data_IF_475235706319
#
_entry.id   IF_475235706319
#
_cell.length_a   1.000
_cell.length_b   1.000
_cell.length_c   1.000
_cell.angle_alpha   90.00
_cell.angle_beta   90.00
_cell.angle_gamma   90.00
#
_symmetry.space_group_name_H-M   'P 1'
#
loop_
_entity.id
_entity.type
_entity.pdbx_description
1 polymer ?
#
# COMPACT_ATOMS: atom_id res chain seq x y z
N UNK A 1 26.72 12.01 -7.39
CA UNK A 1 27.59 12.72 -7.21
C UNK A 1 28.00 12.93 -5.36
N UNK A 2 29.44 12.83 -4.95
CA UNK A 2 29.72 12.73 -3.74
C UNK A 2 28.97 14.38 -3.44
N UNK A 3 28.26 14.45 -2.29
CA UNK A 3 28.59 15.65 -1.48
C UNK A 3 29.57 15.60 -0.33
N UNK A 4 30.39 17.07 -0.73
CA UNK A 4 31.12 16.98 0.30
C UNK A 4 30.71 18.10 1.52
N UNK A 5 30.40 17.13 2.36
CA UNK A 5 29.90 17.74 3.89
C UNK A 5 30.58 18.23 5.01
N UNK A 6 31.18 19.27 4.40
CA UNK A 6 32.55 19.34 5.89
C UNK A 6 31.95 19.30 7.36
N UNK A 7 32.13 18.86 7.94
CA UNK A 7 31.76 18.06 9.07
C UNK A 7 33.09 17.73 10.48
N UNK A 8 33.18 19.14 10.97
CA UNK A 8 34.47 19.64 11.53
C UNK A 8 33.83 18.72 13.02
N UNK A 9 34.56 17.36 13.45
CA UNK A 9 34.37 16.76 14.27
C UNK A 9 35.41 16.93 15.44
N UNK A 10 35.73 17.35 16.76
CA UNK A 10 36.45 17.06 17.89
C UNK A 10 38.05 16.46 17.05
N UNK A 11 39.08 16.94 17.59
CA UNK A 11 40.21 16.37 16.67
C UNK A 11 40.65 15.38 17.78
N UNK A 12 41.14 14.66 17.85
CA UNK A 12 41.77 13.43 18.49
C UNK A 12 43.04 14.01 19.04
N UNK A 13 43.43 13.59 20.01
CA UNK A 13 44.83 14.71 20.42
C UNK A 13 46.19 14.94 20.31
N UNK A 14 46.21 14.68 18.44
CA UNK A 14 47.30 14.45 17.82
C UNK A 14 47.56 15.12 16.34
N UNK A 15 46.93 15.89 16.52
CA UNK A 15 46.95 17.57 15.45
C UNK A 15 46.93 16.71 14.23
N UNK A 16 46.35 16.16 13.26
CA UNK A 16 46.03 15.33 12.32
C UNK A 16 44.25 15.85 12.09
N UNK A 17 43.80 16.55 11.02
CA UNK A 17 42.36 16.55 10.74
C UNK A 17 42.42 15.24 10.01
N UNK A 18 41.83 14.25 10.33
CA UNK A 18 41.52 13.31 9.11
C UNK A 18 40.12 13.79 8.64
N UNK A 19 40.46 14.16 7.16
CA UNK A 19 38.89 14.28 6.65
C UNK A 19 38.70 13.06 6.34
N UNK A 20 37.90 13.07 6.68
CA UNK A 20 37.07 11.44 6.82
C UNK A 20 36.09 11.79 6.28
N UNK A 21 36.26 11.64 4.54
CA UNK A 21 34.84 11.46 3.32
C UNK A 21 33.96 10.36 3.44
N UNK A 22 33.17 10.82 4.15
CA UNK A 22 31.70 10.26 4.50
C UNK A 22 30.97 9.94 2.81
N UNK A 23 30.68 8.47 2.49
CA UNK A 23 29.71 8.47 1.16
C UNK A 23 28.39 9.03 1.61
N UNK A 24 27.91 9.36 0.78
CA UNK A 24 25.85 9.89 1.06
C UNK A 24 25.32 8.46 1.73
N UNK A 25 25.56 7.51 1.05
CA UNK A 25 25.05 6.67 1.93
C UNK A 25 25.40 6.21 3.43
N UNK A 26 26.83 6.33 3.65
CA UNK A 26 27.04 6.25 5.23
C UNK A 26 26.93 7.76 6.06
N UNK A 27 26.68 8.67 5.42
CA UNK A 27 26.52 9.83 6.20
C UNK A 27 24.47 9.89 6.32
N UNK A 28 23.82 9.32 5.59
CA UNK A 28 22.08 8.57 5.58
C UNK A 28 22.71 7.21 6.91
N UNK A 29 23.48 6.64 6.61
CA UNK A 29 23.35 5.55 8.04
C UNK A 29 23.49 5.64 8.74
N UNK A 30 24.22 7.10 9.21
CA UNK A 30 25.02 7.40 10.50
C UNK A 30 23.82 8.27 11.08
N UNK A 31 22.84 8.92 10.39
CA UNK A 31 22.15 9.75 10.96
C UNK A 31 20.58 8.99 11.20
N UNK A 32 20.58 7.82 10.65
CA UNK A 32 19.56 6.65 11.10
C UNK A 32 18.63 6.88 9.60
N UNK A 33 18.96 6.91 9.05
CA UNK A 33 17.85 7.74 7.88
C UNK A 33 17.75 6.37 6.67
N UNK A 34 18.46 5.34 7.09
CA UNK A 34 19.09 3.95 6.20
C UNK A 34 19.08 3.34 7.43
N UNK A 35 18.35 2.34 7.63
CA UNK A 35 19.01 1.19 8.96
C UNK A 35 18.69 0.09 8.17
N UNK A 36 19.91 -0.84 8.96
CA UNK A 36 20.35 -2.08 8.09
C UNK A 36 19.41 -3.46 8.31
N UNK A 37 18.58 -3.15 9.00
CA UNK A 37 17.66 -4.18 9.34
C UNK A 37 16.30 -4.10 8.75
N UNK A 38 15.64 -5.31 9.11
CA UNK A 38 14.04 -5.34 8.76
C UNK A 38 13.96 -5.27 10.39
N UNK A 39 12.66 -4.15 10.23
CA UNK A 39 11.55 -3.78 11.71
C UNK A 39 11.40 -5.48 12.36
N UNK A 40 11.02 -5.35 13.01
CA UNK A 40 10.46 -6.30 14.08
C UNK A 40 9.37 -5.94 14.03
N UNK A 41 8.33 -6.64 13.47
CA UNK A 41 6.62 -6.82 13.35
C UNK A 41 6.27 -6.76 11.88
N UNK A 42 5.50 -7.51 11.21
CA UNK A 42 4.68 -7.64 9.96
C UNK A 42 3.76 -6.80 9.89
N UNK A 43 3.75 -5.34 10.16
CA UNK A 43 3.26 -4.03 9.88
C UNK A 43 4.24 -3.28 9.33
N UNK A 44 2.95 -2.17 8.33
CA UNK A 44 4.08 -1.07 7.33
C UNK A 44 5.45 -0.64 7.70
N UNK A 45 6.26 -0.72 7.28
CA UNK A 45 7.71 -0.36 7.78
C UNK A 45 7.68 0.91 7.08
N UNK A 46 7.16 2.12 8.06
CA UNK A 46 7.95 3.69 7.38
C UNK A 46 9.47 3.92 8.19
N UNK A 47 10.28 4.79 7.44
CA UNK A 47 11.51 4.86 7.66
C UNK A 47 11.21 6.26 8.99
N UNK A 48 11.93 6.06 10.06
CA UNK A 48 12.21 7.39 10.92
C UNK A 48 11.83 8.66 10.62
N UNK A 49 12.55 9.11 9.45
CA UNK A 49 12.56 10.13 8.78
C UNK A 49 10.72 10.54 8.41
N UNK A 50 10.61 9.33 7.35
CA UNK A 50 8.86 9.74 6.54
C UNK A 50 7.74 9.51 8.52
N UNK A 51 8.22 8.63 9.28
CA UNK A 51 7.52 9.17 10.76
C UNK A 51 7.72 10.48 11.14
N UNK A 52 8.38 10.77 10.81
CA UNK A 52 8.37 12.48 11.55
C UNK A 52 8.18 13.37 10.88
N UNK A 53 8.16 13.44 9.46
CA UNK A 53 7.61 14.07 8.36
C UNK A 53 5.61 13.78 8.65
N UNK A 54 5.18 12.69 8.80
CA UNK A 54 3.87 12.25 8.89
C UNK A 54 2.88 12.58 10.25
N UNK A 55 3.91 13.27 11.30
CA UNK A 55 3.42 13.66 12.52
C UNK A 55 2.02 14.75 12.56
N UNK A 56 2.03 15.21 11.69
CA UNK A 56 1.02 16.25 11.80
C UNK A 56 -0.12 15.65 11.47
N UNK A 57 -0.22 15.01 10.59
CA UNK A 57 -1.17 13.89 9.80
C UNK A 57 -2.01 12.75 10.48
N UNK A 58 -0.79 12.49 11.14
CA UNK A 58 -1.06 11.09 11.86
C UNK A 58 -1.74 11.31 13.92
N UNK A 59 -1.39 12.45 14.20
CA UNK A 59 -1.92 13.27 15.53
C UNK A 59 -2.97 14.38 15.36
N UNK A 60 -3.33 14.62 14.22
CA UNK A 60 -3.79 15.85 14.35
C UNK A 60 -4.77 15.93 12.74
N UNK A 61 -4.88 14.90 12.23
CA UNK A 61 -5.39 14.68 11.30
C UNK A 61 -5.54 16.08 9.83
N UNK A 62 -3.90 16.45 10.28
CA UNK A 62 -3.68 17.64 9.25
C UNK A 62 -3.66 16.95 7.75
N UNK A 63 -4.64 17.92 6.71
CA UNK A 63 -4.69 17.66 5.25
C UNK A 63 -4.52 18.50 4.94
N UNK A 64 -4.21 18.72 3.38
CA UNK A 64 -3.86 19.76 2.40
C UNK A 64 -4.68 20.17 1.60
N UNK A 65 -4.91 21.66 1.42
CA UNK A 65 -5.70 21.78 0.19
C UNK A 65 -4.61 22.30 -1.34
N UNK A 66 -4.74 21.86 -2.35
CA UNK A 66 -4.62 22.50 -3.00
C UNK A 66 -4.99 23.53 -3.79
N UNK A 67 -4.26 25.04 -3.41
CA UNK A 67 -4.77 26.48 -3.68
C UNK A 67 -5.39 26.52 -5.21
N UNK A 68 -5.36 25.83 -6.47
CA UNK A 68 -5.66 25.41 -7.93
C UNK A 68 -6.48 24.71 -7.98
N UNK A 69 -7.02 23.78 -7.20
CA UNK A 69 -7.83 23.27 -8.17
C UNK A 69 -9.20 22.66 -6.15
N UNK A 70 -8.45 23.41 -5.30
CA UNK A 70 -9.30 22.53 -3.97
C UNK A 70 -9.45 21.49 -3.41
N UNK A 71 -8.95 20.22 -4.17
CA UNK A 71 -8.72 19.11 -4.18
C UNK A 71 -8.10 19.02 -2.74
N UNK A 72 -8.53 17.82 -1.81
CA UNK A 72 -7.71 17.54 -0.79
C UNK A 72 -7.03 16.83 -0.54
N UNK A 73 -5.65 16.64 -0.07
CA UNK A 73 -4.19 15.24 -0.14
C UNK A 73 -4.64 15.26 1.20
N UNK A 74 -4.08 13.89 1.59
CA UNK A 74 -3.69 13.24 2.84
C UNK A 74 -2.52 11.97 2.37
N UNK A 75 -1.16 11.74 2.71
CA UNK A 75 -0.66 13.38 3.48
C UNK A 75 -0.73 14.27 2.15
N UNK A 76 -0.48 15.80 2.78
CA UNK A 76 -0.27 16.66 1.55
C UNK A 76 1.00 16.58 0.74
N UNK A 77 1.45 15.96 -0.17
CA UNK A 77 2.99 15.71 -0.39
C UNK A 77 2.99 15.66 -1.62
N UNK A 78 3.75 16.57 -3.25
CA UNK A 78 3.87 15.88 -3.82
C UNK A 78 3.02 17.02 -4.89
N UNK A 79 2.66 16.56 -5.98
CA UNK A 79 1.79 16.81 -7.14
C UNK A 79 0.44 16.68 -6.57
N UNK A 80 -0.66 17.14 -6.98
CA UNK A 80 -2.37 17.29 -6.58
C UNK A 80 -2.32 15.84 -7.61
N UNK A 81 -3.29 15.13 -6.97
CA UNK A 81 -3.74 13.94 -7.68
C UNK A 81 -4.86 14.29 -8.40
N UNK A 82 -5.22 15.68 -8.30
CA UNK A 82 -6.32 15.79 -9.27
C UNK A 82 -6.13 16.75 -10.75
N UNK A 83 -5.47 17.80 -10.13
CA UNK A 83 -5.36 18.53 -11.09
C UNK A 83 -3.60 18.67 -11.55
N UNK A 84 -2.75 17.57 -11.17
CA UNK A 84 -1.23 17.55 -11.59
C UNK A 84 -0.03 19.03 -10.76
N UNK A 85 -0.71 19.84 -10.47
CA UNK A 85 -0.32 21.29 -9.94
C UNK A 85 1.00 20.65 -8.75
N UNK A 86 2.48 20.83 -9.02
CA UNK A 86 3.34 21.33 -7.96
C UNK A 86 2.96 22.15 -7.07
N UNK A 87 2.09 22.19 -6.32
CA UNK A 87 2.07 23.11 -5.27
C UNK A 87 2.30 23.18 -3.62
N UNK A 88 2.32 24.41 -3.21
CA UNK A 88 2.30 24.53 -1.50
C UNK A 88 0.87 24.28 -0.96
N UNK A 89 0.62 22.99 -0.57
CA UNK A 89 -0.85 22.97 -0.11
C UNK A 89 -1.00 23.43 1.29
N UNK A 90 -2.28 23.93 1.48
CA UNK A 90 -2.98 24.93 2.20
C UNK A 90 -3.38 23.88 3.22
N UNK A 91 -2.80 23.84 4.84
CA UNK A 91 -2.58 22.83 6.18
C UNK A 91 -4.56 23.16 6.05
N UNK A 92 -5.08 21.76 6.57
CA UNK A 92 -6.36 21.89 6.93
C UNK A 92 -6.62 21.17 7.70
N UNK A 93 -7.12 20.76 9.13
CA UNK A 93 -7.16 19.94 10.66
C UNK A 93 -8.55 19.55 9.99
N UNK A 94 -8.32 18.14 9.74
CA UNK A 94 -9.67 17.36 9.55
C UNK A 94 -10.54 17.26 10.96
N UNK A 95 -11.87 16.86 10.97
CA UNK A 95 -12.94 16.24 12.03
C UNK A 95 -12.49 15.11 12.40
N UNK A 96 -12.20 14.79 14.07
CA UNK A 96 -12.17 13.71 14.49
C UNK A 96 -13.06 12.60 14.53
N UNK A 97 -13.91 12.79 13.87
CA UNK A 97 -15.13 11.76 13.84
C UNK A 97 -15.73 11.81 12.06
N UNK A 98 -15.84 10.39 11.93
CA UNK A 98 -16.42 10.16 10.43
C UNK A 98 -17.33 8.90 10.12
N UNK A 99 -17.42 8.44 9.01
CA UNK A 99 -18.31 7.09 9.02
C UNK A 99 -17.48 5.99 8.36
N UNK A 100 -17.59 5.18 8.60
CA UNK A 100 -17.30 3.64 8.68
C UNK A 100 -18.00 3.65 6.72
N UNK A 101 -16.91 3.28 5.78
CA UNK A 101 -17.42 3.49 4.26
C UNK A 101 -17.18 2.18 3.51
N UNK A 102 -16.64 1.27 4.38
CA UNK A 102 -16.20 -0.11 3.90
C UNK A 102 -15.81 -1.16 5.18
N UNK A 103 -16.07 -2.07 5.77
CA UNK A 103 -15.93 -3.06 6.82
C UNK A 103 -15.13 -4.19 5.92
N UNK A 104 -14.00 -4.86 5.91
CA UNK A 104 -13.53 -6.30 5.75
C UNK A 104 -13.46 -6.83 7.14
N UNK A 105 -14.12 -8.19 7.06
CA UNK A 105 -13.37 -8.85 8.28
C UNK A 105 -12.70 -10.00 7.41
N UNK A 106 -11.25 -10.15 7.99
CA UNK A 106 -10.43 -11.25 7.73
C UNK A 106 -10.43 -12.39 8.59
N UNK A 107 -10.57 -13.45 8.35
CA UNK A 107 -11.34 -14.63 9.04
C UNK A 107 -10.24 -15.53 8.72
N UNK A 108 -9.41 -16.22 9.96
CA UNK A 108 -8.67 -17.92 8.92
C UNK A 108 -10.40 -18.82 8.56
N UNK A 109 -9.89 -19.06 7.21
CA UNK A 109 -10.84 -20.10 6.72
C UNK A 109 -11.01 -21.43 7.69
N UNK A 110 -12.29 -21.29 8.19
CA UNK A 110 -12.44 -22.60 8.97
C UNK A 110 -13.89 -21.91 9.37
N UNK A 111 -14.97 -23.33 9.73
CA UNK A 111 -16.51 -22.77 9.95
C UNK A 111 -16.77 -22.07 10.90
N UNK A 112 -17.28 -21.19 11.38
CA UNK A 112 -17.90 -20.12 12.20
C UNK A 112 -18.28 -21.31 13.37
N UNK A 113 -18.30 -22.50 13.26
CA UNK A 113 -19.15 -22.97 14.32
C UNK A 113 -18.15 -24.09 15.24
N UNK A 114 -16.96 -23.98 14.79
CA UNK A 114 -16.09 -24.37 15.38
C UNK A 114 -15.69 -25.73 15.80
N UNK A 115 -16.05 -26.43 14.71
CA UNK A 115 -16.49 -27.78 14.68
C UNK A 115 -15.65 -28.22 12.82
N UNK A 116 -15.06 -29.53 13.04
CA UNK A 116 -14.73 -29.87 11.73
C UNK A 116 -15.77 -30.49 10.89
N UNK A 117 -16.27 -29.68 10.28
CA UNK A 117 -17.35 -30.20 9.16
C UNK A 117 -16.65 -30.36 7.95
N UNK A 118 -17.11 -31.26 7.37
CA UNK A 118 -16.86 -31.36 5.34
C UNK A 118 -17.74 -30.51 4.66
N UNK A 119 -17.10 -30.20 4.26
CA UNK A 119 -17.23 -28.83 2.81
C UNK A 119 -17.64 -29.62 1.43
N UNK A 120 -18.75 -28.97 0.99
CA UNK A 120 -18.56 -29.14 -0.51
C UNK A 120 -18.02 -28.14 -0.97
N UNK A 121 -17.26 -28.45 -1.89
CA UNK A 121 -16.54 -27.59 -2.52
C UNK A 121 -17.26 -27.36 -3.90
N UNK A 122 -17.53 -25.80 -4.21
CA UNK A 122 -17.84 -25.39 -5.18
C UNK A 122 -16.68 -24.26 -5.71
N UNK A 123 -16.60 -24.03 -7.18
CA UNK A 123 -16.40 -23.41 -7.79
C UNK A 123 -16.74 -21.65 -7.93
N UNK A 124 -15.90 -20.70 -8.13
CA UNK A 124 -16.03 -19.60 -8.45
C UNK A 124 -16.20 -19.11 -10.16
N UNK A 125 -17.13 -17.89 -10.19
CA UNK A 125 -17.10 -17.40 -11.46
C UNK A 125 -15.67 -17.01 -11.51
N UNK A 126 -15.14 -16.66 -13.06
CA UNK A 126 -14.16 -15.96 -13.50
C UNK A 126 -13.82 -14.39 -13.86
N UNK A 127 -15.35 -13.91 -13.20
CA UNK A 127 -16.03 -12.80 -13.31
C UNK A 127 -16.67 -12.12 -11.82
N UNK A 128 -17.19 -11.08 -11.52
CA UNK A 128 -17.28 -10.54 -10.49
C UNK A 128 -17.39 -9.03 -10.04
N UNK A 129 -17.82 -8.43 -8.97
CA UNK A 129 -17.80 -7.19 -8.91
C UNK A 129 -16.96 -6.25 -8.02
N UNK A 130 -16.52 -5.21 -7.76
CA UNK A 130 -15.85 -4.62 -6.77
C UNK A 130 -16.83 -3.97 -5.67
N UNK A 131 -16.88 -5.14 -4.32
CA UNK A 131 -17.71 -4.26 -3.06
C UNK A 131 -16.96 -2.58 -2.53
N UNK A 132 -15.96 -2.97 -2.78
CA UNK A 132 -14.69 -1.78 -1.98
C UNK A 132 -13.45 -1.74 -2.17
N UNK A 133 -13.02 -0.39 -2.42
CA UNK A 133 -11.58 -0.56 -3.49
C UNK A 133 -10.63 0.38 -2.48
N UNK A 134 -9.85 0.40 -1.81
CA UNK A 134 -8.41 1.47 -1.68
C UNK A 134 -7.16 1.21 -2.28
N UNK A 135 -7.11 2.54 -2.59
CA UNK A 135 -5.62 2.81 -3.34
C UNK A 135 -4.60 2.87 -2.56
N UNK A 136 -3.41 1.58 -2.55
CA UNK A 136 -2.57 1.53 -1.98
C UNK A 136 -1.28 2.53 -2.35
N UNK A 137 -0.99 3.86 -1.62
CA UNK A 137 -0.49 4.40 -2.43
C UNK A 137 1.28 4.53 -1.07
N UNK A 138 2.07 4.87 -1.60
CA UNK A 138 3.51 4.71 -0.68
C UNK A 138 3.18 5.42 0.81
N UNK A 139 4.25 4.36 1.35
CA UNK A 139 3.74 4.37 2.73
C UNK A 139 2.64 3.73 3.50
N UNK A 140 1.49 3.14 2.43
CA UNK A 140 0.40 2.50 3.55
C UNK A 140 0.93 0.68 3.13
N UNK A 141 1.68 0.43 2.28
CA UNK A 141 1.49 -1.11 2.07
C UNK A 141 2.67 -1.91 3.65
N UNK A 142 2.19 -2.87 4.00
CA UNK A 142 3.06 -3.58 4.62
C UNK A 142 4.64 -3.77 4.13
N UNK A 143 5.82 -3.70 5.04
CA UNK A 143 7.24 -3.83 4.34
C UNK A 143 7.41 -4.84 3.51
N UNK A 144 7.08 -6.30 3.37
CA UNK A 144 7.20 -7.56 3.02
C UNK A 144 6.84 -7.41 1.15
N UNK A 145 5.97 -6.26 1.32
CA UNK A 145 5.74 -5.68 -0.13
C UNK A 145 6.25 -4.37 -0.62
N UNK A 146 7.13 -3.61 0.22
CA UNK A 146 7.52 -2.49 0.23
C UNK A 146 8.85 -3.08 -1.45
N UNK A 147 9.49 -3.92 -1.77
CA UNK A 147 9.96 -3.90 -2.96
C UNK A 147 9.16 -4.39 -4.25
N UNK A 148 7.65 -4.95 -4.06
CA UNK A 148 6.68 -4.97 -5.10
C UNK A 148 6.49 -3.25 -5.22
N UNK A 149 5.70 -2.49 -3.85
CA UNK A 149 5.77 -1.01 -4.40
C UNK A 149 6.83 -0.26 -4.91
N UNK A 150 8.23 -0.85 -4.52
CA UNK A 150 9.02 0.00 -5.33
C UNK A 150 9.12 0.29 -6.84
N UNK A 151 8.59 -1.03 -7.11
CA UNK A 151 8.48 -1.10 -8.80
C UNK A 151 7.67 -1.45 -9.80
N UNK A 152 6.49 -1.03 -8.63
CA UNK A 152 4.78 -1.20 -9.45
C UNK A 152 4.19 0.30 -9.54
N UNK A 153 4.62 0.73 -8.17
CA UNK A 153 3.75 2.17 -7.74
C UNK A 153 2.82 2.00 -7.23
N UNK A 154 1.77 2.77 -7.20
CA UNK A 154 0.09 2.75 -6.50
C UNK A 154 -0.44 1.58 -7.48
N UNK A 155 -1.09 0.63 -6.00
CA UNK A 155 -1.76 -1.12 -6.53
C UNK A 155 -3.08 -0.27 -5.54
N UNK A 156 -4.58 -0.69 -6.35
CA UNK A 156 -5.43 -1.47 -5.76
C UNK A 156 -5.67 -2.37 -5.18
N UNK A 157 -6.04 -2.08 -4.01
CA UNK A 157 -6.22 -3.78 -3.41
C UNK A 157 -8.10 -3.43 -2.89
N UNK A 158 -8.58 -4.58 -3.20
CA UNK A 158 -10.09 -4.34 -3.32
C UNK A 158 -10.62 -5.69 -2.34
N UNK A 159 -12.19 -5.52 -2.51
CA UNK A 159 -13.11 -6.48 -2.13
C UNK A 159 -13.88 -6.91 -3.22
N UNK A 160 -13.41 -8.23 -3.21
CA UNK A 160 -15.13 -8.49 -4.55
C UNK A 160 -15.57 -9.83 -4.36
N UNK A 161 -16.71 -9.22 -4.54
CA UNK A 161 -17.99 -10.33 -5.16
C UNK A 161 -17.73 -11.19 -6.04
N UNK A 162 -17.25 -11.99 -5.75
CA UNK A 162 -17.26 -13.78 -6.86
C UNK A 162 -18.53 -14.74 -6.90
N UNK A 163 -19.23 -15.04 -7.65
CA UNK A 163 -20.44 -15.66 -7.61
C UNK A 163 -19.87 -17.00 -8.23
N UNK A 164 -20.50 -17.95 -7.37
CA UNK A 164 -20.59 -19.38 -7.49
C UNK A 164 -20.96 -19.55 -9.16
N UNK A 165 -20.31 -20.48 -9.67
CA UNK A 165 -19.60 -21.39 -11.30
C UNK A 165 -20.81 -22.53 -11.09
N UNK A 166 -21.26 -22.18 -12.38
CA UNK A 166 -21.29 -23.38 -12.99
C UNK A 166 -19.94 -24.70 -13.90
N UNK A 167 -20.65 -25.67 -14.34
CA UNK A 167 -19.30 -26.11 -14.49
C UNK A 167 -18.43 -25.85 -15.88
N UNK A 168 -19.13 -24.46 -16.63
CA UNK A 168 -18.37 -24.21 -17.50
C UNK A 168 -18.05 -22.43 -17.34
N UNK A 169 -17.47 -22.17 -15.77
CA UNK A 169 -16.96 -21.50 -15.51
C UNK A 169 -17.82 -19.93 -14.96
N UNK A 170 -18.82 -19.96 -15.43
CA UNK A 170 -20.07 -18.46 -15.54
C UNK A 170 -20.69 -18.62 -14.31
N UNK A 171 -21.32 -17.72 -13.77
CA UNK A 171 -22.06 -17.42 -12.66
C UNK A 171 -23.52 -18.05 -12.93
N UNK A 172 -23.62 -18.87 -11.66
CA UNK A 172 -24.88 -20.10 -11.93
C UNK A 172 -25.48 -19.98 -10.44
N UNK A 173 -26.44 -19.21 -10.49
CA UNK A 173 -27.48 -18.59 -9.43
C UNK A 173 -27.19 -17.35 -8.28
N UNK A 174 -27.46 -17.00 -7.39
CA UNK A 174 -27.22 -15.55 -6.74
C UNK A 174 -26.31 -15.82 -5.47
N UNK A 175 -25.63 -16.93 -5.48
CA UNK A 175 -24.49 -17.22 -4.31
C UNK A 175 -23.30 -16.63 -4.67
N UNK A 176 -22.60 -16.17 -3.63
CA UNK A 176 -21.48 -15.57 -3.93
C UNK A 176 -20.89 -15.07 -2.77
N UNK A 177 -19.27 -15.06 -3.19
CA UNK A 177 -18.53 -15.00 -1.81
C UNK A 177 -17.43 -13.76 -1.65
N UNK A 178 -17.44 -12.99 -0.85
CA UNK A 178 -16.70 -11.58 -0.67
C UNK A 178 -15.05 -12.08 -0.54
N UNK A 179 -13.91 -11.76 -1.63
CA UNK A 179 -12.71 -12.18 -1.25
C UNK A 179 -11.88 -10.93 -0.92
N UNK A 180 -10.96 -11.04 -0.32
CA UNK A 180 -9.78 -9.59 -0.85
C UNK A 180 -9.03 -9.81 -2.23
N UNK A 181 -8.75 -9.04 -2.89
CA UNK A 181 -8.06 -8.91 -4.17
C UNK A 181 -7.27 -7.60 -4.28
N UNK A 182 -6.16 -8.26 -5.23
CA UNK A 182 -5.60 -7.16 -6.12
C UNK A 182 -5.80 -6.49 -7.05
N UNK A 183 -5.48 -5.11 -7.31
CA UNK A 183 -5.73 -5.14 -9.01
C UNK A 183 -4.96 -5.04 -9.82
N UNK A 184 -4.83 -5.73 -11.49
CA UNK A 184 -3.84 -5.49 -11.95
C UNK A 184 -4.21 -4.91 -13.45
N UNK A 185 -3.68 -5.09 -14.58
CA UNK A 185 -3.84 -4.44 -16.05
C UNK A 185 -4.14 -2.79 -16.23
N UNK A 186 -4.32 -2.04 -14.66
CA UNK A 186 -5.08 -0.52 -14.99
C UNK A 186 -4.20 0.34 -14.11
N UNK A 187 -4.67 1.21 -14.04
CA UNK A 187 -4.09 2.24 -12.68
C UNK A 187 -5.03 1.97 -11.27
N UNK A 188 -4.79 2.30 -10.43
CA UNK A 188 -5.67 1.97 -9.42
C UNK A 188 -7.22 3.29 -9.14
N UNK A 189 -7.34 4.19 -9.80
CA UNK A 189 -8.18 4.58 -9.90
C UNK A 189 -8.80 4.57 -11.32
N UNK A 190 -8.99 3.14 -12.03
CA UNK A 190 -9.99 2.64 -12.56
C UNK A 190 -10.54 1.31 -12.00
N UNK A 191 -10.14 1.33 -10.80
CA UNK A 191 -11.08 0.34 -10.29
C UNK A 191 -12.37 1.36 -8.99
N UNK A 192 -13.64 1.06 -9.40
CA UNK A 192 -14.80 1.68 -9.02
C UNK A 192 -15.71 0.58 -8.41
N UNK A 193 -16.18 1.19 -6.47
CA UNK A 193 -17.35 0.06 -6.70
C UNK A 193 -18.24 -0.08 -7.61
N UNK A 194 -19.04 -1.37 -7.47
CA UNK A 194 -19.88 -2.11 -8.34
C UNK A 194 -19.01 -2.22 -9.74
N UNK A 195 -18.04 -1.78 -10.19
CA UNK A 195 -17.21 -2.09 -11.04
C UNK A 195 -17.35 -3.57 -11.87
N UNK A 196 -17.49 -4.05 -13.04
CA UNK A 196 -17.45 -5.59 -13.77
C UNK A 196 -15.75 -5.90 -13.47
N UNK A 197 -15.27 -7.21 -13.10
CA UNK A 197 -13.68 -7.55 -13.00
C UNK A 197 -13.87 -8.78 -13.56
N UNK A 198 -12.60 -9.52 -13.95
CA UNK A 198 -12.36 -10.58 -14.27
C UNK A 198 -11.40 -11.14 -13.41
N UNK A 199 -11.09 -12.03 -13.45
CA UNK A 199 -9.64 -12.61 -12.51
C UNK A 199 -8.77 -13.07 -13.25
N UNK A 200 -7.72 -13.25 -12.89
CA UNK A 200 -6.40 -13.92 -13.51
C UNK A 200 -5.55 -14.33 -12.97
N UNK A 201 -4.79 -15.41 -12.94
CA UNK A 201 -3.27 -15.45 -12.75
C UNK A 201 -2.40 -15.32 -12.56
N UNK A 202 -1.93 -15.10 -11.75
CA UNK A 202 -0.43 -13.67 -11.68
C UNK A 202 0.11 -14.19 -10.78
N UNK A 203 1.62 -13.60 -10.91
CA UNK A 203 2.39 -14.06 -9.77
C UNK A 203 2.43 -12.91 -8.37
N UNK A 204 2.15 -13.49 -7.10
CA UNK A 204 1.91 -13.10 -5.72
C UNK A 204 3.13 -12.12 -5.34
N UNK A 205 4.18 -13.12 -4.91
CA UNK A 205 5.31 -13.05 -4.83
C UNK A 205 6.23 -13.98 -4.29
N UNK A 206 8.09 -13.96 -4.75
CA UNK A 206 8.94 -15.00 -4.72
C UNK A 206 9.47 -14.69 -2.76
N UNK A 207 9.10 -15.68 -2.02
CA UNK A 207 9.75 -16.05 -0.66
C UNK A 207 10.74 -16.75 -0.79
N UNK A 208 11.64 -17.21 0.08
CA UNK A 208 12.35 -18.70 0.47
C UNK A 208 12.51 -18.71 -0.93
N UNK A 209 13.15 -18.49 -1.99
CA UNK A 209 13.39 -18.97 -3.21
C UNK A 209 11.95 -19.69 -4.01
N UNK A 210 10.64 -19.66 -3.55
CA UNK A 210 10.10 -20.49 -4.16
C UNK A 210 8.64 -19.16 -4.50
N UNK A 211 8.66 -19.11 -6.24
CA UNK A 211 7.29 -18.20 -6.46
C UNK A 211 5.82 -18.81 -6.41
N UNK A 212 4.82 -17.86 -5.75
CA UNK A 212 3.83 -18.38 -5.11
C UNK A 212 2.72 -17.31 -6.05
N UNK A 213 1.67 -18.12 -6.71
CA UNK A 213 1.01 -17.66 -7.85
C UNK A 213 -0.15 -17.38 -7.12
N UNK A 214 -1.51 -16.73 -7.74
CA UNK A 214 -2.28 -16.48 -6.91
C UNK A 214 -2.87 -15.77 -8.15
N UNK A 215 -4.96 -15.80 -8.04
CA UNK A 215 -5.74 -14.86 -8.75
C UNK A 215 -5.24 -13.35 -8.03
N UNK A 216 -5.38 -12.23 -9.28
CA UNK A 216 -5.41 -10.71 -8.96
C UNK A 216 -6.88 -10.68 -9.63
N UNK A 217 -7.34 -9.21 -10.20
CA UNK A 217 -8.40 -8.88 -10.81
C UNK A 217 -7.95 -7.50 -11.84
N UNK A 218 -9.02 -7.93 -12.84
CA UNK A 218 -8.43 -6.74 -14.03
C UNK A 218 -10.32 -5.90 -13.78
N UNK A 219 -10.11 -4.73 -14.95
CA UNK A 219 -11.69 -4.63 -15.26
C UNK A 219 -11.81 -5.35 -16.50
N UNK A 220 -13.12 -5.52 -16.63
CA UNK A 220 -13.63 -6.08 -17.62
C UNK A 220 -13.30 -4.92 -19.14
N UNK A 221 -13.33 -5.46 -20.37
CA UNK A 221 -13.04 -4.49 -21.20
C UNK A 221 -14.43 -4.00 -22.03
#
# INVERSE_FOLDING_TARGET
>A
GSVPTRVDLDADTNGEADEQTLSYAEYLRQRGVVTAAPPSGGGAYVSVPSWRQSIPQRYRLEAGRCPECGALAFPPEGACDDCGSLVEYETVELADTGRIEAVTTISQGGAPCGSLVEYETVELADTGRIEAVTTISQGGAPPEFAPQQSQAGDYAAAIVELPVADSAGREAGDEAVSLPAMGTDATPTAFTVDDEIETTIRRIYTQEGVTRYGFKVRPTT
#
